data_IF_994537513338
#
_entry.id   IF_994537513338
#
_cell.length_a   1.000
_cell.length_b   1.000
_cell.length_c   1.000
_cell.angle_alpha   90.00
_cell.angle_beta   90.00
_cell.angle_gamma   90.00
#
_symmetry.space_group_name_H-M   'P 1'
#
loop_
_entity.id
_entity.type
_entity.pdbx_description
1 polymer ?
#
# COMPACT_ATOMS: atom_id res chain seq x y z
N UNK A 1 24.79 38.69 -21.27
CA UNK A 1 25.24 37.83 -20.76
C UNK A 1 24.88 37.53 -19.46
N UNK A 2 23.21 37.91 -19.23
CA UNK A 2 22.54 37.64 -17.72
C UNK A 2 21.72 36.28 -17.91
N UNK A 3 21.01 35.67 -19.26
CA UNK A 3 20.46 34.33 -19.62
C UNK A 3 20.75 33.08 -19.63
N UNK A 4 22.39 33.06 -19.33
CA UNK A 4 22.85 32.08 -19.45
C UNK A 4 23.23 31.33 -17.83
N UNK A 5 22.82 31.93 -16.82
CA UNK A 5 23.40 31.70 -15.13
C UNK A 5 22.13 31.08 -15.05
N UNK A 6 20.84 31.28 -15.23
CA UNK A 6 19.63 30.79 -14.76
C UNK A 6 18.93 29.36 -14.99
N UNK A 7 20.05 29.45 -15.84
CA UNK A 7 19.34 27.39 -16.42
C UNK A 7 19.79 26.52 -15.77
N UNK A 8 21.58 27.24 -14.72
CA UNK A 8 22.50 26.22 -14.17
C UNK A 8 21.92 25.93 -12.55
N UNK A 9 20.71 26.49 -11.84
CA UNK A 9 20.36 26.54 -10.72
C UNK A 9 19.39 25.60 -10.76
N UNK A 10 18.89 24.90 -11.90
CA UNK A 10 17.49 23.44 -11.70
C UNK A 10 18.06 22.76 -12.11
N UNK A 11 19.05 22.27 -12.62
CA UNK A 11 19.97 21.09 -13.13
C UNK A 11 21.08 20.27 -12.89
N UNK A 12 21.92 21.50 -11.93
CA UNK A 12 23.18 21.32 -11.37
C UNK A 12 23.32 21.73 -10.04
N UNK A 13 24.24 21.09 -9.33
CA UNK A 13 24.86 21.49 -7.98
C UNK A 13 25.87 22.25 -8.39
N UNK A 14 26.40 23.47 -8.12
CA UNK A 14 27.08 24.07 -8.64
C UNK A 14 28.91 23.87 -7.80
N UNK A 15 29.61 23.08 -8.33
CA UNK A 15 30.90 23.12 -8.41
C UNK A 15 30.19 20.98 -8.66
N UNK A 16 29.92 20.52 -8.41
CA UNK A 16 29.53 18.96 -9.29
C UNK A 16 29.72 19.24 -10.26
N UNK A 17 30.91 18.35 -11.08
CA UNK A 17 31.17 17.65 -12.49
C UNK A 17 29.70 16.87 -13.12
N UNK A 18 29.25 16.92 -14.24
CA UNK A 18 27.90 16.49 -14.65
C UNK A 18 28.49 14.96 -14.61
N UNK A 19 28.03 14.13 -14.51
CA UNK A 19 28.08 12.86 -14.53
C UNK A 19 27.66 11.86 -15.43
N UNK A 20 28.33 11.62 -16.20
CA UNK A 20 28.22 10.73 -17.29
C UNK A 20 27.38 9.84 -17.34
N UNK A 21 26.58 9.37 -18.34
CA UNK A 21 25.15 8.33 -18.00
C UNK A 21 26.20 6.84 -18.18
N UNK A 22 27.18 6.50 -18.51
CA UNK A 22 27.94 5.78 -17.99
C UNK A 22 28.12 5.42 -16.52
N UNK A 23 28.44 6.74 -16.16
CA UNK A 23 28.95 6.58 -14.11
C UNK A 23 27.45 6.69 -13.68
N UNK A 24 26.51 7.21 -14.02
CA UNK A 24 25.20 6.64 -13.48
C UNK A 24 24.99 5.15 -13.57
N UNK A 25 24.69 4.71 -14.51
CA UNK A 25 24.72 3.12 -14.62
C UNK A 25 26.20 2.16 -13.93
N UNK A 26 27.18 2.96 -13.76
CA UNK A 26 27.48 2.27 -12.89
C UNK A 26 27.61 2.41 -11.60
N UNK A 27 27.43 3.36 -10.96
CA UNK A 27 27.32 3.66 -9.64
C UNK A 27 25.45 2.97 -9.79
N UNK A 28 24.49 3.04 -10.65
CA UNK A 28 23.60 2.58 -10.17
C UNK A 28 23.44 0.59 -9.56
N UNK A 29 24.42 0.37 -10.74
CA UNK A 29 24.68 -1.21 -10.52
C UNK A 29 25.37 -1.54 -9.31
N UNK A 30 26.51 -0.35 -9.17
CA UNK A 30 27.38 -0.35 -7.39
C UNK A 30 25.90 -0.53 -6.48
N UNK A 31 25.25 0.25 -6.60
CA UNK A 31 23.58 0.77 -5.66
C UNK A 31 23.03 -0.45 -5.38
N UNK A 32 22.82 -1.27 -6.41
CA UNK A 32 22.05 -2.95 -7.22
C UNK A 32 22.38 -3.74 -6.57
N UNK A 33 23.84 -4.02 -6.57
CA UNK A 33 24.44 -4.62 -5.65
C UNK A 33 25.21 -4.71 -4.19
N UNK A 34 24.86 -3.81 -3.96
CA UNK A 34 25.09 -3.83 -2.21
C UNK A 34 23.91 -3.23 -1.60
N UNK A 35 22.78 -3.75 -2.03
CA UNK A 35 21.84 -3.94 -1.39
C UNK A 35 21.69 -4.98 -0.15
N UNK A 36 21.27 -4.89 1.04
CA UNK A 36 21.44 -5.69 2.39
C UNK A 36 20.52 -7.22 1.70
N UNK A 37 21.21 -8.11 2.52
CA UNK A 37 20.18 -9.43 2.30
C UNK A 37 18.98 -9.63 2.98
N UNK A 38 17.70 -10.19 2.44
CA UNK A 38 17.04 -10.09 3.69
C UNK A 38 17.28 -10.29 5.24
N UNK A 39 18.15 -11.02 5.71
CA UNK A 39 18.07 -11.23 6.83
C UNK A 39 18.73 -10.57 7.46
N UNK A 40 20.01 -9.64 6.56
CA UNK A 40 20.40 -8.05 7.41
C UNK A 40 19.64 -6.84 7.27
N UNK A 41 18.68 -7.34 6.43
CA UNK A 41 17.53 -5.70 6.31
C UNK A 41 16.82 -5.87 7.21
N UNK A 42 16.51 -6.85 8.11
CA UNK A 42 15.38 -7.39 9.12
C UNK A 42 16.53 -7.64 10.18
N UNK A 43 17.37 -7.83 10.22
CA UNK A 43 18.01 -7.15 11.69
C UNK A 43 18.59 -5.79 11.89
N UNK A 44 18.22 -5.30 11.25
CA UNK A 44 18.48 -3.75 11.50
C UNK A 44 16.96 -3.05 11.90
N UNK A 45 16.34 -3.43 11.45
CA UNK A 45 14.69 -3.34 12.07
C UNK A 45 14.19 -3.57 13.58
N UNK A 46 13.67 -2.52 14.45
CA UNK A 46 13.48 -2.60 15.92
C UNK A 46 12.83 -3.92 15.62
N UNK A 47 13.19 -4.62 16.90
CA UNK A 47 12.35 -5.80 17.64
C UNK A 47 11.53 -5.86 17.92
N UNK A 48 10.10 -6.92 16.82
CA UNK A 48 9.07 -6.82 17.22
C UNK A 48 8.50 -6.83 18.88
N UNK A 49 7.91 -6.30 19.09
CA UNK A 49 7.04 -6.35 20.78
C UNK A 49 5.83 -7.11 20.47
N UNK A 50 5.37 -7.71 20.84
CA UNK A 50 4.40 -8.56 20.96
C UNK A 50 3.29 -7.50 22.01
N UNK A 51 2.03 -7.13 21.55
CA UNK A 51 0.99 -7.01 22.24
C UNK A 51 1.04 -7.03 23.28
N UNK A 52 0.54 -6.44 24.37
CA UNK A 52 -0.18 -6.80 25.58
C UNK A 52 -1.85 -7.71 25.51
N UNK A 53 -2.00 -8.49 26.26
CA UNK A 53 -3.55 -9.21 26.32
C UNK A 53 -3.45 -10.07 24.86
N UNK A 54 -2.65 -10.30 23.98
CA UNK A 54 -2.60 -11.52 23.34
C UNK A 54 -2.60 -12.76 23.74
N UNK A 55 -3.88 -13.31 23.54
CA UNK A 55 -3.92 -14.60 24.04
C UNK A 55 -3.24 -15.49 23.75
N UNK A 56 -2.81 -16.86 24.66
CA UNK A 56 -1.99 -18.29 24.04
C UNK A 56 -2.15 -18.72 22.60
N UNK A 57 -3.15 -17.84 21.91
CA UNK A 57 -3.75 -18.99 20.36
C UNK A 57 -2.11 -18.43 19.41
N UNK A 58 -1.38 -17.59 19.52
CA UNK A 58 -0.43 -17.29 18.31
C UNK A 58 0.87 -18.20 18.51
N UNK A 59 1.26 -18.13 20.13
CA UNK A 59 2.58 -19.33 20.77
C UNK A 59 1.71 -20.77 20.67
N UNK A 60 0.45 -21.17 21.04
CA UNK A 60 0.34 -22.36 20.63
C UNK A 60 0.06 -22.67 19.13
N UNK A 61 -0.19 -21.80 18.17
CA UNK A 61 0.03 -22.41 17.10
C UNK A 61 1.06 -22.67 16.59
N UNK A 62 2.31 -21.57 16.49
CA UNK A 62 3.55 -22.14 16.81
C UNK A 62 3.84 -23.10 17.04
N UNK A 63 3.64 -23.53 18.47
CA UNK A 63 4.25 -25.07 18.57
C UNK A 63 3.39 -26.32 18.50
N UNK A 64 1.76 -25.93 18.37
CA UNK A 64 1.16 -27.07 17.03
C UNK A 64 1.57 -27.66 15.74
N UNK A 65 2.59 -26.17 14.93
CA UNK A 65 2.89 -26.46 13.70
C UNK A 65 4.71 -26.69 13.35
N UNK A 66 4.98 -26.99 15.10
CA UNK A 66 6.49 -27.42 15.04
C UNK A 66 6.11 -28.53 14.80
N UNK A 67 5.05 -29.53 15.54
CA UNK A 67 4.88 -31.01 15.10
C UNK A 67 4.15 -31.37 13.94
N UNK A 68 3.84 -30.16 13.52
CA UNK A 68 2.56 -30.82 12.10
C UNK A 68 3.34 -29.73 10.98
N UNK A 69 4.69 -29.81 10.25
CA UNK A 69 5.52 -28.94 9.08
C UNK A 69 4.40 -28.61 8.35
N UNK A 70 3.75 -29.61 7.74
CA UNK A 70 3.24 -29.72 6.43
C UNK A 70 1.75 -29.38 6.01
N UNK A 71 1.42 -28.87 8.00
CA UNK A 71 -0.19 -28.55 7.77
C UNK A 71 -0.34 -27.15 7.52
N UNK A 72 -0.20 -27.10 6.07
CA UNK A 72 -0.76 -25.90 4.86
C UNK A 72 -1.95 -25.05 5.41
N UNK A 73 -3.37 -25.41 6.22
CA UNK A 73 -4.12 -24.42 6.12
C UNK A 73 -3.42 -23.74 7.90
N UNK A 74 -3.09 -24.13 8.64
CA UNK A 74 -2.26 -24.21 9.96
C UNK A 74 -1.35 -22.80 9.27
N UNK A 75 -0.19 -22.75 8.62
CA UNK A 75 0.64 -22.03 8.10
C UNK A 75 0.05 -20.52 7.51
N UNK A 76 -0.87 -20.76 6.55
CA UNK A 76 -1.56 -19.93 6.20
C UNK A 76 -2.54 -19.15 7.30
N UNK A 77 -2.52 -19.68 8.23
CA UNK A 77 -3.83 -19.40 9.60
C UNK A 77 -2.29 -18.12 10.30
N UNK A 78 -1.01 -19.07 10.21
CA UNK A 78 -0.17 -18.16 10.91
C UNK A 78 0.53 -16.77 10.36
N UNK A 79 0.56 -17.32 8.82
CA UNK A 79 1.33 -15.94 8.36
C UNK A 79 -0.22 -15.01 8.14
N UNK A 80 -1.05 -14.96 8.14
CA UNK A 80 -2.25 -13.93 9.03
C UNK A 80 -2.36 -13.24 9.80
N UNK A 81 -2.06 -14.14 10.76
CA UNK A 81 -2.07 -13.78 12.30
C UNK A 81 -0.87 -12.88 12.87
N UNK A 82 0.24 -13.38 11.98
CA UNK A 82 1.50 -12.44 12.21
C UNK A 82 1.54 -10.93 11.71
N UNK A 83 1.01 -11.44 10.40
CA UNK A 83 0.79 -9.93 9.61
C UNK A 83 -0.07 -8.71 10.12
N UNK A 84 -0.95 -9.66 10.84
CA UNK A 84 -2.15 -8.54 11.64
C UNK A 84 -1.51 -8.20 13.04
N UNK A 85 -0.47 -8.78 13.40
CA UNK A 85 0.64 -8.79 14.82
C UNK A 85 1.46 -7.32 13.92
N UNK A 86 1.29 -7.10 12.70
CA UNK A 86 2.89 -6.43 12.34
C UNK A 86 4.10 -7.53 12.56
N UNK A 87 3.86 -8.52 13.08
CA UNK A 87 5.50 -9.39 12.97
C UNK A 87 5.76 -10.15 11.45
N UNK A 88 6.40 -8.78 10.53
CA UNK A 88 6.51 -9.39 9.45
C UNK A 88 7.50 -10.24 9.04
N UNK A 89 8.76 -10.28 10.04
CA UNK A 89 9.76 -11.65 9.78
C UNK A 89 9.46 -12.82 10.15
N UNK A 90 8.03 -12.75 11.03
CA UNK A 90 7.20 -14.15 11.62
C UNK A 90 6.46 -15.06 10.12
N UNK A 91 5.66 -13.38 9.78
CA UNK A 91 4.99 -13.25 8.43
C UNK A 91 5.15 -14.18 7.27
N UNK A 92 6.63 -13.38 6.89
CA UNK A 92 7.49 -14.17 5.67
C UNK A 92 7.91 -15.69 5.97
N UNK A 93 7.87 -16.06 7.19
CA UNK A 93 8.94 -17.03 7.67
C UNK A 93 7.43 -18.12 7.47
N UNK A 94 6.48 -17.90 7.67
CA UNK A 94 5.11 -18.76 7.59
C UNK A 94 4.70 -18.52 6.12
N UNK A 95 5.01 -17.49 5.54
CA UNK A 95 4.37 -17.70 4.20
C UNK A 95 5.44 -18.20 3.34
N UNK A 96 6.50 -18.45 3.39
CA UNK A 96 7.60 -19.23 2.87
C UNK A 96 7.22 -20.42 3.01
N UNK A 97 6.77 -20.81 4.27
CA UNK A 97 6.46 -22.32 3.99
C UNK A 97 4.90 -22.38 3.82
N UNK A 98 3.86 -21.51 3.00
CA UNK A 98 3.08 -21.70 2.30
C UNK A 98 3.34 -21.73 0.90
N UNK A 99 3.95 -21.42 0.30
CA UNK A 99 4.58 -20.89 -1.27
C UNK A 99 5.14 -22.48 -1.32
N UNK A 100 6.06 -22.68 -0.21
CA UNK A 100 6.62 -24.27 -0.24
C UNK A 100 5.54 -25.23 -0.21
N UNK A 101 4.94 -25.97 0.09
CA UNK A 101 3.77 -26.36 0.50
C UNK A 101 3.11 -26.15 -0.63
N UNK A 102 2.12 -25.37 -1.52
CA UNK A 102 1.63 -25.26 -2.41
C UNK A 102 2.84 -25.67 -3.78
N UNK A 103 3.49 -25.27 -3.81
CA UNK A 103 4.53 -25.75 -5.22
C UNK A 103 4.38 -25.11 -6.48
N UNK A 104 3.91 -25.91 -6.89
CA UNK A 104 3.50 -25.43 -8.12
C UNK A 104 1.73 -25.17 -8.38
N UNK A 105 1.15 -25.01 -7.37
CA UNK A 105 -0.15 -24.56 -7.02
C UNK A 105 0.04 -23.25 -6.17
N UNK A 106 1.60 -22.61 -5.89
CA UNK A 106 1.23 -21.39 -5.43
C UNK A 106 1.01 -19.80 -6.64
N UNK A 107 -0.34 -19.61 -6.39
CA UNK A 107 -0.66 -18.33 -7.27
C UNK A 107 0.34 -16.91 -6.88
N UNK A 108 -0.34 -16.23 -7.59
CA UNK A 108 0.30 -14.63 -7.52
C UNK A 108 -0.04 -14.07 -6.27
N UNK A 109 -1.37 -14.23 -5.77
CA UNK A 109 -1.87 -13.66 -4.53
C UNK A 109 -0.29 -14.26 -3.20
N UNK A 110 -0.57 -15.89 -3.07
CA UNK A 110 0.42 -16.17 -2.37
C UNK A 110 1.98 -15.55 -2.80
N UNK A 111 2.37 -15.60 -4.10
CA UNK A 111 3.67 -14.37 -3.96
C UNK A 111 3.70 -12.91 -3.46
N UNK A 112 2.27 -12.20 -4.24
CA UNK A 112 2.58 -11.06 -3.63
C UNK A 112 1.89 -10.70 -1.94
N UNK A 113 1.84 -11.91 -1.35
CA UNK A 113 1.56 -11.57 0.73
C UNK A 113 3.19 -11.82 0.83
N UNK A 114 3.94 -12.84 0.32
CA UNK A 114 5.18 -13.30 0.65
C UNK A 114 6.51 -11.46 0.02
N UNK A 115 6.29 -11.16 -0.91
CA UNK A 115 7.07 -10.07 -1.45
C UNK A 115 6.28 -8.45 -0.51
N UNK A 116 5.40 -8.42 -0.22
CA UNK A 116 4.46 -7.44 1.04
C UNK A 116 5.34 -7.81 2.63
N UNK A 117 5.22 -8.98 2.39
CA UNK A 117 6.01 -9.74 4.03
C UNK A 117 7.64 -8.93 3.95
N UNK A 118 7.94 -9.51 2.53
CA UNK A 118 9.94 -8.97 2.91
C UNK A 118 9.97 -7.99 3.14
N UNK A 119 9.47 -7.02 2.19
CA UNK A 119 9.48 -5.82 2.39
C UNK A 119 8.88 -5.04 3.97
N UNK A 120 7.92 -5.38 4.16
CA UNK A 120 7.76 -4.63 5.50
C UNK A 120 9.06 -5.45 6.56
N UNK A 121 8.75 -6.62 6.33
CA UNK A 121 10.30 -6.93 7.63
C UNK A 121 11.56 -6.45 7.18
N UNK A 122 11.96 -5.94 6.26
CA UNK A 122 13.07 -4.98 5.91
C UNK A 122 13.08 -3.73 5.76
N UNK A 123 12.02 -3.11 6.70
CA UNK A 123 11.56 -1.77 7.10
C UNK A 123 10.96 -0.63 5.59
N UNK A 124 10.57 -1.47 4.46
CA UNK A 124 10.28 -1.12 3.13
C UNK A 124 11.21 -0.99 2.23
N UNK A 125 12.71 -1.45 2.35
CA UNK A 125 13.32 -1.98 1.51
C UNK A 125 12.92 -3.60 0.45
N UNK A 126 13.38 -3.01 -1.12
CA UNK A 126 13.19 -4.01 -1.75
C UNK A 126 14.58 -4.64 -1.48
N UNK A 127 14.29 -6.16 -0.69
CA UNK A 127 16.02 -6.18 -0.66
C UNK A 127 16.15 -7.75 -2.11
N UNK A 128 17.14 -8.31 -2.52
CA UNK A 128 17.55 -9.15 -3.28
C UNK A 128 16.48 -10.25 -3.29
N UNK A 129 16.30 -10.49 -2.25
CA UNK A 129 15.27 -11.95 -2.21
C UNK A 129 13.75 -11.69 -2.72
N UNK A 130 13.38 -10.28 -2.03
CA UNK A 130 12.23 -10.11 -2.45
C UNK A 130 12.04 -9.76 -3.74
N UNK A 131 12.85 -8.93 -4.03
CA UNK A 131 13.07 -8.92 -5.69
C UNK A 131 12.87 -10.58 -6.76
N UNK A 132 13.69 -11.35 -6.11
CA UNK A 132 12.91 -12.80 -6.66
C UNK A 132 12.03 -12.74 -6.65
N UNK A 133 11.56 -12.79 -5.66
CA UNK A 133 9.28 -12.50 -5.76
C UNK A 133 9.09 -11.95 -5.94
N UNK A 134 8.96 -10.50 -5.97
CA UNK A 134 8.67 -9.77 -7.17
C UNK A 134 8.63 -9.62 -8.95
N UNK A 135 9.92 -10.61 -9.04
CA UNK A 135 9.98 -11.28 -10.72
C UNK A 135 8.86 -12.32 -10.99
N UNK A 136 9.11 -13.23 -10.11
CA UNK A 136 8.02 -14.30 -10.21
C UNK A 136 6.67 -14.00 -10.09
N UNK A 137 6.25 -13.44 -9.28
CA UNK A 137 5.16 -12.12 -9.39
C UNK A 137 4.57 -11.84 -10.57
N UNK A 138 5.38 -11.09 -10.68
CA UNK A 138 4.93 -10.37 -12.39
C UNK A 138 5.34 -11.22 -13.81
N UNK A 139 5.75 -12.45 -13.72
CA UNK A 139 6.30 -13.03 -14.50
C UNK A 139 4.33 -13.73 -14.92
N UNK A 140 3.88 -13.87 -13.47
CA UNK A 140 2.79 -14.92 -13.47
C UNK A 140 1.88 -13.60 -13.53
N UNK A 141 1.35 -12.50 -12.82
CA UNK A 141 0.68 -11.82 -13.10
C UNK A 141 1.04 -9.98 -13.55
N UNK A 142 1.60 -10.32 -14.57
CA UNK A 142 2.49 -8.86 -15.61
C UNK A 142 1.49 -7.59 -14.81
N UNK A 143 0.11 -7.46 -14.75
CA UNK A 143 -0.59 -6.22 -13.87
C UNK A 143 -0.71 -6.02 -12.40
N UNK A 144 0.10 -7.16 -11.92
CA UNK A 144 -0.25 -6.55 -10.91
C UNK A 144 0.48 -5.54 -10.40
N UNK A 145 -0.68 -4.78 -9.71
CA UNK A 145 0.15 -2.86 -9.42
C UNK A 145 1.03 -2.76 -8.58
N UNK A 146 0.66 -3.57 -7.05
CA UNK A 146 1.90 -3.42 -5.91
C UNK A 146 3.34 -4.27 -6.85
N UNK A 147 3.52 -4.95 -7.40
CA UNK A 147 4.57 -5.57 -7.39
C UNK A 147 5.35 -4.39 -8.79
N UNK A 148 4.24 -3.64 -9.69
CA UNK A 148 5.03 -2.99 -10.33
C UNK A 148 5.50 -1.54 -9.74
N UNK A 149 4.55 -1.26 -8.74
CA UNK A 149 4.93 -0.03 -7.90
C UNK A 149 6.11 -0.28 -7.24
N UNK A 150 6.46 -1.43 -6.29
CA UNK A 150 7.89 -1.77 -5.80
C UNK A 150 8.86 -1.82 -6.83
N UNK A 151 8.61 -2.50 -7.67
CA UNK A 151 9.70 -2.69 -8.59
C UNK A 151 10.40 -1.47 -9.10
N UNK A 152 9.54 -0.20 -9.32
CA UNK A 152 9.43 0.77 -9.70
C UNK A 152 9.97 1.69 -8.69
N UNK A 153 9.68 1.51 -7.56
CA UNK A 153 10.05 2.04 -6.04
C UNK A 153 11.85 1.93 -6.41
N UNK A 154 12.09 0.55 -6.21
CA UNK A 154 13.45 -0.42 -5.88
C UNK A 154 14.43 0.26 -7.06
N UNK A 155 14.14 0.54 -8.67
CA UNK A 155 15.03 1.09 -9.47
C UNK A 155 14.87 2.95 -9.24
N UNK A 156 14.01 3.48 -8.60
CA UNK A 156 13.70 4.57 -8.35
C UNK A 156 15.23 5.10 -7.26
N UNK A 157 15.18 4.42 -6.11
CA UNK A 157 16.08 4.50 -5.05
C UNK A 157 17.77 3.92 -5.58
N UNK A 158 18.03 3.18 -6.46
CA UNK A 158 19.21 3.11 -6.98
C UNK A 158 19.74 3.84 -8.06
N UNK A 159 18.74 4.99 -8.53
CA UNK A 159 19.60 5.83 -9.49
C UNK A 159 18.69 5.29 -10.89
N UNK A 160 17.61 4.09 -11.06
CA UNK A 160 17.25 4.01 -12.92
C UNK A 160 15.79 4.14 -13.07
N UNK A 161 16.16 5.86 -13.22
CA UNK A 161 14.77 6.31 -13.93
C UNK A 161 14.18 5.61 -15.06
N UNK A 162 15.11 4.92 -15.93
CA UNK A 162 14.49 4.62 -17.30
C UNK A 162 13.68 3.57 -16.77
N UNK A 163 13.86 2.93 -16.15
CA UNK A 163 13.62 1.33 -15.45
C UNK A 163 12.14 1.50 -14.91
N UNK A 164 12.36 2.68 -13.56
CA UNK A 164 11.19 3.21 -13.25
C UNK A 164 9.99 3.78 -14.08
N UNK A 165 10.34 4.69 -15.10
CA UNK A 165 9.29 5.07 -15.93
C UNK A 165 8.18 3.91 -16.23
N UNK A 166 9.47 2.94 -17.22
CA UNK A 166 8.83 1.77 -17.69
C UNK A 166 7.97 1.00 -17.13
N UNK A 167 7.78 1.09 -15.22
CA UNK A 167 7.24 0.31 -14.78
C UNK A 167 5.79 1.04 -14.27
N UNK A 168 6.28 2.73 -13.71
CA UNK A 168 5.28 3.43 -13.25
C UNK A 168 4.37 3.90 -14.01
N UNK A 169 4.37 4.81 -15.53
CA UNK A 169 3.76 5.28 -16.63
C UNK A 169 3.04 4.35 -16.66
N UNK A 170 2.63 2.65 -17.49
CA UNK A 170 1.37 1.88 -17.58
C UNK A 170 0.96 1.96 -16.47
N UNK A 171 1.79 1.41 -15.30
CA UNK A 171 0.91 1.48 -14.36
C UNK A 171 0.23 2.83 -13.00
N UNK A 172 0.47 3.74 -13.90
CA UNK A 172 -0.63 5.18 -13.55
C UNK A 172 -1.88 5.63 -14.47
N UNK A 173 -1.18 4.96 -16.01
CA UNK A 173 -2.39 5.22 -16.57
C UNK A 173 -3.53 4.21 -17.22
N UNK A 174 -3.16 2.86 -16.20
CA UNK A 174 -4.07 1.82 -15.96
C UNK A 174 -4.84 2.19 -14.47
N UNK A 175 -4.55 2.70 -13.41
CA UNK A 175 -4.86 3.32 -12.67
C UNK A 175 -5.93 3.91 -12.04
N UNK A 176 -7.02 3.83 -11.36
CA UNK A 176 -8.03 5.09 -10.97
C UNK A 176 -7.52 5.85 -9.50
N UNK A 177 -7.80 6.79 -9.31
CA UNK A 177 -7.22 7.75 -8.11
C UNK A 177 -7.20 7.08 -6.82
N UNK A 178 -8.02 5.92 -6.75
CA UNK A 178 -8.44 5.51 -5.74
C UNK A 178 -7.18 4.52 -5.45
N UNK A 179 -6.19 3.98 -6.06
CA UNK A 179 -5.35 2.63 -6.34
C UNK A 179 -4.11 3.16 -5.29
N UNK A 180 -3.73 2.91 -4.32
CA UNK A 180 -2.71 3.03 -3.23
C UNK A 180 -1.26 3.49 -3.87
N UNK A 181 -0.82 3.18 -5.27
CA UNK A 181 0.13 3.37 -6.04
C UNK A 181 0.18 5.15 -7.02
N UNK A 182 -1.56 5.21 -6.86
CA UNK A 182 -1.39 6.27 -7.87
C UNK A 182 -0.78 7.71 -7.55
N UNK A 183 -1.17 8.21 -6.01
CA UNK A 183 -0.60 9.78 -5.71
C UNK A 183 0.81 9.45 -5.65
N UNK A 184 0.99 8.20 -4.99
CA UNK A 184 3.11 8.34 -4.77
C UNK A 184 3.64 8.32 -6.46
N UNK A 185 2.84 8.09 -7.28
CA UNK A 185 3.43 7.57 -8.67
C UNK A 185 3.71 9.35 -9.34
N UNK A 186 1.84 9.53 -9.43
CA UNK A 186 1.92 11.14 -9.75
C UNK A 186 3.06 11.98 -9.38
N UNK A 187 3.06 11.78 -8.16
CA UNK A 187 3.78 12.79 -7.57
C UNK A 187 5.18 13.10 -7.93
N UNK A 188 5.47 11.33 -8.12
CA UNK A 188 7.60 11.64 -8.56
C UNK A 188 7.30 11.14 -10.47
N UNK A 189 6.61 10.92 -10.63
CA UNK A 189 6.44 10.13 -12.04
C UNK A 189 7.46 11.60 -12.98
N UNK A 190 6.53 12.83 -12.51
CA UNK A 190 7.02 14.35 -13.65
C UNK A 190 8.65 14.36 -13.33
N UNK A 191 9.34 14.05 -12.07
CA UNK A 191 10.45 14.53 -12.07
C UNK A 191 11.43 13.09 -12.94
N UNK A 192 10.56 12.11 -12.44
CA UNK A 192 11.52 10.64 -12.74
C UNK A 192 11.56 10.54 -14.67
N UNK A 193 10.33 11.48 -15.26
CA UNK A 193 10.49 11.28 -16.72
C UNK A 193 11.79 12.11 -17.68
N UNK A 194 12.04 12.93 -16.96
CA UNK A 194 13.16 13.77 -18.28
C UNK A 194 14.21 13.19 -17.44
N UNK A 195 14.43 12.55 -16.35
CA UNK A 195 15.83 11.58 -15.58
C UNK A 195 15.72 10.45 -16.67
N UNK A 196 14.76 10.07 -16.98
CA UNK A 196 14.95 8.96 -18.08
C UNK A 196 15.05 9.28 -19.45
N UNK A 197 15.25 10.65 -19.73
CA UNK A 197 15.00 11.12 -21.34
C UNK A 197 14.05 11.39 -22.06
N UNK A 198 12.83 11.11 -21.12
CA UNK A 198 11.07 10.83 -21.78
C UNK A 198 10.79 12.79 -21.65
N UNK A 199 9.97 13.01 -22.75
CA UNK A 199 9.15 14.23 -22.62
C UNK A 199 8.39 13.72 -22.37
N UNK A 200 7.61 13.89 -21.09
CA UNK A 200 6.04 13.29 -20.47
C UNK A 200 5.40 14.65 -19.66
N UNK A 201 4.09 15.00 -20.28
CA UNK A 201 3.18 15.26 -19.81
C UNK A 201 2.69 14.76 -19.15
N UNK A 202 2.31 14.96 -17.78
CA UNK A 202 1.48 14.05 -16.66
C UNK A 202 0.13 14.44 -17.43
N UNK A 203 -0.79 13.16 -17.53
CA UNK A 203 -2.16 13.58 -17.84
C UNK A 203 -2.57 13.91 -16.05
N UNK A 204 -4.15 14.94 -16.97
CA UNK A 204 -5.12 16.04 -16.06
C UNK A 204 -5.13 14.39 -15.17
N UNK A 205 -5.11 14.84 -13.84
CA UNK A 205 -6.09 14.16 -12.42
C UNK A 205 -7.47 13.98 -12.84
N UNK A 206 -7.63 12.30 -13.10
CA UNK A 206 -8.72 11.82 -13.02
C UNK A 206 -9.30 12.58 -11.69
N UNK A 207 -10.42 12.93 -11.15
CA UNK A 207 -11.02 13.85 -10.71
C UNK A 207 -11.59 12.29 -9.75
N UNK A 208 -11.30 11.84 -8.61
CA UNK A 208 -11.73 10.63 -7.93
C UNK A 208 -13.20 11.25 -8.33
N UNK A 209 -13.93 9.91 -8.37
CA UNK A 209 -14.78 10.01 -8.75
C UNK A 209 -16.10 10.95 -7.94
N UNK A 210 -16.73 12.17 -8.26
CA UNK A 210 -17.64 12.91 -7.95
C UNK A 210 -18.07 12.21 -6.81
N UNK A 211 -17.95 12.69 -5.61
CA UNK A 211 -19.50 12.36 -4.31
C UNK A 211 -20.62 12.84 -4.75
N UNK A 212 -21.03 12.52 -6.25
CA UNK A 212 -22.44 12.77 -6.06
C UNK A 212 -23.09 14.50 -6.94
N UNK A 213 -22.23 14.80 -7.67
CA UNK A 213 -23.26 15.73 -8.50
C UNK A 213 -24.25 15.56 -8.62
N UNK A 214 -25.29 15.27 -8.29
CA UNK A 214 -26.97 14.72 -8.92
C UNK A 214 -27.31 16.38 -7.93
N UNK A 215 -28.78 16.51 -8.75
CA UNK A 215 -29.80 17.72 -8.75
C UNK A 215 -29.91 17.39 -6.86
N UNK A 216 -30.35 16.35 -6.47
CA UNK A 216 -30.96 16.29 -5.49
C UNK A 216 -30.13 16.56 -3.68
N UNK A 217 -28.49 16.69 -4.04
CA UNK A 217 -28.06 17.00 -3.26
C UNK A 217 -27.55 17.98 -2.10
N UNK A 218 -28.17 17.80 -1.08
CA UNK A 218 -28.00 19.02 -0.13
C UNK A 218 -26.74 19.63 0.15
N UNK A 219 -26.59 20.99 0.37
CA UNK A 219 -25.37 21.78 0.09
C UNK A 219 -24.46 20.98 0.97
N UNK A 220 -23.54 21.11 0.22
CA UNK A 220 -22.10 20.54 0.85
C UNK A 220 -21.83 22.09 1.35
N UNK A 221 -20.57 22.11 2.47
CA UNK A 221 -20.16 23.06 3.39
C UNK A 221 -19.65 24.15 2.10
N UNK A 222 -20.10 25.52 2.08
CA UNK A 222 -19.46 26.69 1.06
C UNK A 222 -18.00 26.76 1.82
N UNK A 223 -16.82 27.00 0.80
CA UNK A 223 -15.56 27.38 1.51
C UNK A 223 -15.41 27.88 2.50
N UNK A 224 -16.17 28.85 2.38
CA UNK A 224 -16.63 29.19 4.09
C UNK A 224 -16.84 28.44 5.24
N UNK A 225 -17.01 27.62 5.41
CA UNK A 225 -17.31 26.36 6.59
C UNK A 225 -15.67 25.71 6.50
N UNK A 226 -14.89 25.41 5.60
CA UNK A 226 -13.40 25.16 5.61
C UNK A 226 -12.75 25.93 6.36
N UNK A 227 -12.80 27.44 6.27
CA UNK A 227 -11.89 28.38 6.96
C UNK A 227 -12.32 28.21 8.82
N UNK A 228 -13.79 27.50 9.00
CA UNK A 228 -14.22 27.54 10.54
C UNK A 228 -13.24 26.28 11.22
N UNK A 229 -12.90 25.41 10.50
CA UNK A 229 -12.64 23.52 11.07
C UNK A 229 -10.91 24.10 11.21
N UNK A 230 -10.61 25.17 10.96
CA UNK A 230 -9.11 25.26 11.19
C UNK A 230 -9.21 26.24 12.55
N UNK A 231 -10.19 26.73 12.76
CA UNK A 231 -10.05 27.15 14.23
C UNK A 231 -10.87 26.81 15.36
N UNK A 232 -11.51 25.22 15.26
CA UNK A 232 -11.83 24.70 16.06
C UNK A 232 -11.11 23.93 17.19
N UNK A 233 -11.15 23.61 18.41
CA UNK A 233 -10.43 22.90 19.36
C UNK A 233 -10.63 21.10 18.65
N UNK A 234 -9.34 20.68 19.54
CA UNK A 234 -10.02 19.13 18.70
C UNK A 234 -11.09 17.82 19.36
N UNK A 235 -11.40 18.69 20.60
CA UNK A 235 -12.68 18.04 20.99
C UNK A 235 -14.10 18.34 20.16
N UNK A 236 -13.83 19.79 19.58
CA UNK A 236 -15.21 19.72 18.71
C UNK A 236 -14.88 19.18 17.27
N UNK A 237 -13.74 19.00 17.18
CA UNK A 237 -13.66 18.39 15.27
C UNK A 237 -13.75 17.18 15.69
N UNK A 238 -13.55 16.35 16.83
CA UNK A 238 -14.02 14.78 17.09
C UNK A 238 -15.35 14.36 17.21
N UNK A 239 -15.97 15.83 17.85
CA UNK A 239 -17.25 15.36 18.20
C UNK A 239 -18.44 15.40 17.26
N UNK A 240 -17.72 16.57 15.89
CA UNK A 240 -18.42 16.99 14.90
C UNK A 240 -18.09 15.56 13.55
N UNK A 241 -16.94 14.71 13.65
CA UNK A 241 -16.78 13.44 12.79
C UNK A 241 -17.31 12.48 13.60
N UNK A 242 -17.76 12.31 14.71
CA UNK A 242 -18.23 11.43 15.54
C UNK A 242 -19.71 11.50 14.66
N UNK A 243 -20.39 12.65 14.95
CA UNK A 243 -21.57 12.55 14.33
C UNK A 243 -22.14 12.41 12.87
N UNK A 244 -20.72 12.47 12.00
CA UNK A 244 -21.00 12.62 10.24
C UNK A 244 -20.56 10.90 10.39
N UNK A 245 -19.73 10.42 10.89
CA UNK A 245 -20.14 9.51 11.02
C UNK A 245 -20.86 8.10 11.15
N UNK A 246 -21.72 8.60 12.51
CA UNK A 246 -22.94 7.71 12.75
C UNK A 246 -24.38 8.12 11.99
N UNK A 247 -24.39 9.40 10.96
CA UNK A 247 -25.28 9.68 10.03
C UNK A 247 -25.12 8.21 8.64
N UNK A 248 -23.59 8.66 8.23
CA UNK A 248 -23.47 7.84 7.34
C UNK A 248 -23.56 6.21 7.32
N UNK A 249 -23.30 5.84 8.52
CA UNK A 249 -23.38 4.67 8.89
C UNK A 249 -25.69 4.03 9.24
N UNK A 250 -25.73 5.14 9.28
CA UNK A 250 -27.25 4.87 9.05
C UNK A 250 -27.60 5.08 7.85
N UNK A 251 -27.52 5.39 7.16
CA UNK A 251 -27.96 5.74 5.42
C UNK A 251 -27.55 4.19 5.21
N UNK A 252 -26.03 3.74 5.50
CA UNK A 252 -26.08 2.82 4.79
C UNK A 252 -26.35 1.79 5.13
N UNK A 253 -26.83 1.46 6.32
CA UNK A 253 -27.93 0.32 6.69
C UNK A 253 -29.26 0.33 6.28
N UNK A 254 -29.97 1.41 6.04
CA UNK A 254 -31.43 1.69 5.32
C UNK A 254 -31.29 1.75 4.10
N UNK A 255 -30.51 2.69 3.87
CA UNK A 255 -30.65 2.80 1.96
C UNK A 255 -29.58 2.21 1.22
N UNK A 256 -28.95 1.95 1.54
CA UNK A 256 -27.52 1.09 1.24
C UNK A 256 -26.66 1.89 0.61
N UNK A 257 -25.46 1.74 -0.41
CA UNK A 257 -24.46 2.86 -0.73
C UNK A 257 -23.61 1.49 -1.63
N UNK A 258 -22.58 2.82 -2.27
CA UNK A 258 -21.24 2.03 -2.63
C UNK A 258 -20.28 1.44 -1.88
N UNK A 259 -19.66 0.47 -2.66
CA UNK A 259 -18.60 0.19 -1.82
C UNK A 259 -17.29 0.94 -1.03
N UNK A 260 -16.95 1.64 -1.94
CA UNK A 260 -16.22 2.80 -1.30
C UNK A 260 -16.97 3.59 -0.44
N UNK A 261 -18.00 3.89 0.23
CA UNK A 261 -18.62 4.52 1.01
C UNK A 261 -18.75 3.41 2.39
N UNK A 262 -18.98 2.27 1.89
CA UNK A 262 -18.78 1.18 3.13
C UNK A 262 -17.04 1.07 3.45
N UNK A 263 -16.30 1.12 2.67
CA UNK A 263 -15.15 0.99 3.03
C UNK A 263 -14.32 2.60 3.80
N UNK A 264 -15.24 3.76 3.29
CA UNK A 264 -14.42 4.38 4.26
C UNK A 264 -15.86 4.67 5.39
N UNK A 265 -16.15 4.18 5.78
CA UNK A 265 -17.04 4.03 7.16
C UNK A 265 -16.38 3.50 8.22
N UNK A 266 -15.67 2.23 7.27
CA UNK A 266 -14.98 0.88 7.90
C UNK A 266 -13.34 2.09 8.61
N UNK A 267 -12.81 2.39 7.58
CA UNK A 267 -11.74 3.11 7.76
C UNK A 267 -11.89 4.33 8.92
N UNK A 268 -13.03 5.08 9.15
CA UNK A 268 -13.30 6.12 9.61
C UNK A 268 -13.54 5.38 10.97
N UNK A 269 -14.27 4.61 11.27
CA UNK A 269 -14.40 3.88 12.63
C UNK A 269 -13.36 3.55 13.16
N UNK A 270 -12.29 2.93 12.66
CA UNK A 270 -11.31 2.24 12.84
C UNK A 270 -10.16 3.54 13.34
N UNK A 271 -10.04 4.64 12.63
CA UNK A 271 -9.26 6.03 13.15
C UNK A 271 -10.01 6.70 14.27
N UNK A 272 -11.35 6.57 14.57
CA UNK A 272 -12.14 7.06 15.99
C UNK A 272 -12.09 5.70 17.00
N UNK A 273 -11.05 4.48 17.05
CA UNK A 273 -11.07 3.45 17.49
C UNK A 273 -12.25 2.53 18.22
N UNK A 274 -13.44 2.97 17.26
CA UNK A 274 -14.54 2.30 17.00
C UNK A 274 -14.78 0.65 16.70
N UNK A 275 -14.17 0.09 16.58
CA UNK A 275 -13.31 -1.18 16.42
C UNK A 275 -14.62 -2.08 16.10
N UNK A 276 -15.47 -2.02 17.41
CA UNK A 276 -16.76 -2.58 17.14
C UNK A 276 -17.81 -2.56 15.76
N UNK A 277 -18.19 -1.14 15.60
CA UNK A 277 -18.57 -0.43 15.00
C UNK A 277 -18.24 -0.77 13.51
N UNK A 278 -16.73 -0.68 13.55
CA UNK A 278 -16.23 -0.83 12.05
C UNK A 278 -16.22 -2.67 11.20
N UNK A 279 -16.15 -3.11 12.69
CA UNK A 279 -16.63 -4.83 12.25
C UNK A 279 -18.15 -4.68 12.00
N UNK A 280 -18.96 -4.67 12.49
CA UNK A 280 -20.29 -4.20 12.32
C UNK A 280 -21.12 -3.98 10.91
N UNK A 281 -19.77 -2.96 10.69
CA UNK A 281 -20.46 -1.83 8.63
C UNK A 281 -19.44 -3.10 7.98
N UNK A 282 -18.74 -3.55 8.48
CA UNK A 282 -17.74 -4.65 7.08
C UNK A 282 -18.32 -5.66 6.93
N UNK A 283 -19.45 -6.59 8.22
CA UNK A 283 -20.22 -7.45 7.90
C UNK A 283 -21.46 -7.09 7.10
N UNK A 284 -21.72 -5.86 7.50
CA UNK A 284 -22.91 -5.19 6.89
C UNK A 284 -23.10 -4.91 5.40
N UNK A 285 -21.63 -4.66 5.07
CA UNK A 285 -21.19 -4.05 4.04
C UNK A 285 -20.92 -5.58 3.13
N UNK A 286 -20.33 -6.91 3.49
CA UNK A 286 -19.64 -7.71 2.90
C UNK A 286 -21.49 -8.61 2.28
N UNK A 287 -22.46 -8.24 3.32
CA UNK A 287 -23.84 -9.10 2.71
C UNK A 287 -24.36 -7.88 1.50
N UNK A 288 -24.23 -6.97 1.61
CA UNK A 288 -24.93 -5.38 0.44
C UNK A 288 -24.20 -6.28 -1.13
N UNK A 289 -22.67 -7.13 -0.64
CA UNK A 289 -22.03 -7.18 -2.30
C UNK A 289 -21.90 -8.92 -2.36
N UNK A 290 -22.67 -9.53 -1.40
CA UNK A 290 -22.57 -10.62 -2.02
C UNK A 290 -22.55 -11.42 -3.45
N UNK A 291 -21.75 -11.77 -3.99
CA UNK A 291 -21.69 -12.66 -5.44
C UNK A 291 -20.74 -10.98 -6.31
N UNK A 292 -20.49 -10.29 -5.86
CA UNK A 292 -19.75 -9.18 -6.05
C UNK A 292 -18.35 -9.17 -5.97
N UNK A 293 -17.09 -10.23 -6.43
CA UNK A 293 -15.88 -10.44 -5.54
C UNK A 293 -14.97 -9.14 -5.72
N UNK A 294 -14.99 -8.45 -6.99
CA UNK A 294 -14.29 -6.88 -6.97
C UNK A 294 -14.29 -6.48 -5.98
N UNK A 295 -15.66 -6.13 -5.86
CA UNK A 295 -16.06 -5.16 -4.15
C UNK A 295 -16.06 -5.86 -2.76
N UNK A 296 -16.32 -6.70 -2.81
CA UNK A 296 -15.60 -7.73 -1.95
C UNK A 296 -14.29 -7.91 -1.40
N UNK A 297 -13.25 -7.72 -2.71
CA UNK A 297 -11.52 -7.49 -2.11
C UNK A 297 -11.23 -6.36 -1.81
N UNK A 298 -12.41 -5.00 -2.37
CA UNK A 298 -12.15 -3.58 -1.49
C UNK A 298 -12.44 -3.59 -0.38
N UNK A 299 -13.60 -4.20 0.33
CA UNK A 299 -14.07 -4.44 1.51
C UNK A 299 -12.98 -5.27 2.28
N UNK A 300 -12.48 -6.10 1.90
CA UNK A 300 -11.49 -6.95 2.55
C UNK A 300 -10.53 -6.05 2.64
N UNK A 301 -9.83 -4.94 1.92
CA UNK A 301 -8.93 -4.38 1.90
C UNK A 301 -8.95 -3.22 2.98
N UNK A 302 -10.08 -2.46 3.00
CA UNK A 302 -10.36 -1.62 3.83
C UNK A 302 -10.52 -2.20 5.43
N UNK A 303 -10.87 -3.20 5.58
CA UNK A 303 -10.91 -3.83 6.77
C UNK A 303 -9.90 -4.06 7.42
N UNK A 304 -8.44 -4.59 6.69
CA UNK A 304 -7.33 -5.17 6.87
C UNK A 304 -6.61 -3.81 7.46
N UNK A 305 -6.55 -2.68 6.74
CA UNK A 305 -6.53 -1.22 7.13
C UNK A 305 -6.72 -1.25 8.25
N UNK A 306 -8.23 -1.08 8.41
CA UNK A 306 -8.63 -0.63 9.85
C UNK A 306 -8.61 -1.48 10.47
N UNK A 307 -7.82 -2.51 10.64
CA UNK A 307 -7.05 -3.47 12.16
C UNK A 307 -8.17 -4.79 12.20
N UNK A 308 -9.15 -4.46 11.40
CA UNK A 308 -10.54 -5.70 11.28
C UNK A 308 -9.99 -6.56 10.86
N UNK A 309 -10.63 -7.78 11.72
CA UNK A 309 -10.10 -9.22 11.04
C UNK A 309 -11.42 -9.62 9.93
N UNK A 310 -11.14 -9.94 8.90
CA UNK A 310 -11.80 -9.86 7.82
C UNK A 310 -12.78 -11.32 7.84
#
# INVERSE_FOLDING_TARGET
LGAAGWIYQSLGVPGYPDLPLSDRLANADAAYNARPTQMQAETDQPAFVQPEGLGPMIPKLRAALATRPDDLQGHVLLAQNEAALGDFAATRRAQEVVVRLKGADAGPDDLAFLAYAMVRAAGGLVTPEAEKVLIDLLKMDPRNGWGRFYSGLMFAEIGRPDRTFALWEPLLAESGPDAPWYLPIRSQIADIAPAAGVNYTLPEEQAAPDVATGPDAAPGPDAAAIAGASAMSETDRNAMIANMVDGLETRLNTEGGSVEEWSRLITSLSVLQNTDRAQTAYVAAQAAFAGKPGELSALHAAATQAGIAP
#
